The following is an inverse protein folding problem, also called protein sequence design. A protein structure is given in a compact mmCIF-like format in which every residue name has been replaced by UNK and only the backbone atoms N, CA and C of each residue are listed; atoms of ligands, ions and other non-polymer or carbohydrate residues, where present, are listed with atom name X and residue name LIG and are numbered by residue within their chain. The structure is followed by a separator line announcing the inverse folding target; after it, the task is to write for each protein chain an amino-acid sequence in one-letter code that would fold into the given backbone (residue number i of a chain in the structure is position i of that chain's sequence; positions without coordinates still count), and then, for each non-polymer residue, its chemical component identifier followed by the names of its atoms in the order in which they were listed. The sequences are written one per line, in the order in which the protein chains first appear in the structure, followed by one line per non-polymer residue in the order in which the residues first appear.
data_IF_176127846284
#
_entry.id   IF_176127846284
#
_cell.length_a   1.000
_cell.length_b   1.000
_cell.length_c   1.000
_cell.angle_alpha   90.00
_cell.angle_beta   90.00
_cell.angle_gamma   90.00
#
_symmetry.space_group_name_H-M   'P 1'
#
loop_
_entity.id
_entity.type
_entity.pdbx_description
1 polymer ?
#
# COMPACT_ATOMS: atom_id res chain seq x y z
N UNK A 1 23.47 3.59 8.22
CA UNK A 1 22.31 4.60 8.43
C UNK A 1 20.92 3.06 7.86
N UNK A 2 20.22 2.95 8.39
CA UNK A 2 19.10 1.48 8.24
C UNK A 2 18.55 2.66 7.39
N UNK A 3 18.55 1.20 6.22
CA UNK A 3 17.72 1.67 4.55
C UNK A 3 16.43 1.69 4.88
N UNK A 4 15.88 2.83 5.47
CA UNK A 4 14.21 2.73 5.50
C UNK A 4 13.56 2.60 4.33
N UNK A 5 13.27 1.23 3.82
CA UNK A 5 12.55 0.40 3.27
C UNK A 5 11.23 1.43 2.57
N UNK A 6 10.82 1.29 1.94
CA UNK A 6 9.23 2.18 1.06
C UNK A 6 8.70 0.88 1.30
N UNK A 7 7.55 0.95 2.27
CA UNK A 7 6.31 -0.23 2.22
C UNK A 7 4.88 0.07 1.28
N UNK A 8 4.59 -0.74 0.81
CA UNK A 8 3.73 -0.46 -0.56
C UNK A 8 2.47 -1.31 0.19
N UNK A 9 1.48 -1.07 0.39
CA UNK A 9 -0.05 -1.91 0.62
C UNK A 9 -1.13 -1.97 -1.03
N UNK A 10 -1.04 -3.21 -1.10
CA UNK A 10 -1.79 -3.45 -2.17
C UNK A 10 -3.22 -4.02 -1.90
N UNK A 11 -4.32 -3.24 -1.75
CA UNK A 11 -5.49 -2.46 -1.19
C UNK A 11 -5.73 -1.81 -0.46
N UNK A 12 -6.37 -0.62 -0.78
CA UNK A 12 -6.71 0.43 1.03
C UNK A 12 -7.86 0.18 1.21
N UNK A 13 -8.91 -0.97 0.97
CA UNK A 13 -9.61 -1.08 1.97
C UNK A 13 -9.75 -0.95 3.33
N UNK A 14 -10.18 -1.66 4.30
CA UNK A 14 -10.27 -1.53 5.65
C UNK A 14 -9.27 -1.85 6.04
N UNK A 15 -8.59 -3.22 6.15
CA UNK A 15 -7.64 -3.81 6.39
C UNK A 15 -6.42 -2.75 5.97
N UNK A 16 -6.07 -2.88 4.67
CA UNK A 16 -5.39 -1.43 4.36
C UNK A 16 -4.84 -0.45 5.22
N UNK A 17 -5.79 0.43 5.62
CA UNK A 17 -6.64 1.75 6.23
C UNK A 17 -5.95 1.21 7.25
N UNK A 18 -6.25 0.45 7.99
CA UNK A 18 -5.94 -0.13 9.12
C UNK A 18 -4.42 -0.46 9.73
N UNK A 19 -3.81 -0.83 9.10
CA UNK A 19 -2.15 -0.93 8.94
C UNK A 19 -1.38 0.00 8.55
N UNK A 20 -2.15 1.18 7.54
CA UNK A 20 -1.54 2.58 6.99
C UNK A 20 -1.70 3.35 8.72
N UNK A 21 -3.01 3.36 9.20
CA UNK A 21 -3.15 4.06 10.20
C UNK A 21 -2.07 3.47 11.70
N UNK A 22 -1.82 2.32 11.86
CA UNK A 22 -1.25 1.72 12.79
C UNK A 22 0.18 1.54 12.37
N UNK A 23 0.49 1.84 11.68
CA UNK A 23 2.01 1.65 11.17
C UNK A 23 2.24 3.32 11.54
N UNK A 24 1.81 4.70 11.04
CA UNK A 24 1.59 5.94 11.61
C UNK A 24 1.74 6.38 13.04
N UNK A 25 0.37 5.42 13.44
CA UNK A 25 0.55 6.01 14.93
C UNK A 25 1.55 5.46 16.07
N UNK A 26 2.51 4.53 15.62
CA UNK A 26 3.34 3.87 15.91
C UNK A 26 4.67 4.08 15.55
N UNK A 27 4.83 5.39 14.60
CA UNK A 27 6.35 6.23 13.94
C UNK A 27 6.60 4.71 13.36
N UNK A 28 6.63 3.97 13.02
CA UNK A 28 7.07 2.74 12.12
C UNK A 28 7.63 3.78 10.94
N UNK A 29 6.89 4.09 9.69
CA UNK A 29 7.08 5.05 8.81
C UNK A 29 6.70 6.16 8.80
N UNK A 30 7.44 7.56 8.16
CA UNK A 30 6.91 8.51 7.74
C UNK A 30 5.89 8.18 6.50
N UNK A 31 4.66 9.07 6.84
CA UNK A 31 3.64 9.04 5.29
C UNK A 31 4.34 8.93 3.79
N UNK A 32 5.04 9.37 3.71
CA UNK A 32 6.22 10.02 2.59
C UNK A 32 6.84 8.14 2.38
N UNK A 33 7.04 7.53 3.46
CA UNK A 33 7.65 6.27 3.36
C UNK A 33 6.42 4.87 2.78
N UNK A 34 5.44 5.26 2.90
CA UNK A 34 4.05 4.24 2.86
C UNK A 34 3.23 5.03 1.42
N UNK A 35 3.24 3.66 0.38
CA UNK A 35 2.40 3.81 -0.48
C UNK A 35 1.30 2.81 -0.81
N UNK A 36 -0.11 3.13 -1.24
CA UNK A 36 -0.89 2.52 -1.31
C UNK A 36 -1.56 2.27 -3.12
N UNK A 37 -1.54 1.04 -2.78
CA UNK A 37 -2.43 0.91 -4.76
C UNK A 37 -3.83 -0.06 -4.20
N UNK A 38 -4.57 1.32 -4.76
CA UNK A 38 -6.50 1.12 -4.55
C UNK A 38 -6.76 1.37 -5.78
N UNK A 39 -7.74 0.88 -6.69
CA UNK A 39 -8.16 1.11 -7.87
C UNK A 39 -9.32 1.76 -7.85
N UNK A 40 -10.08 2.06 -6.39
CA UNK A 40 -11.59 2.95 -6.15
C UNK A 40 -10.82 4.60 -6.11
N UNK A 41 -11.51 5.38 -7.47
CA UNK A 41 -10.40 6.97 -6.72
C UNK A 41 -10.97 7.64 -5.61
N UNK A 42 -12.21 7.26 -4.59
CA UNK A 42 -13.32 8.11 -4.12
C UNK A 42 -12.29 7.66 -2.58
N UNK A 43 -11.44 6.26 -2.44
CA UNK A 43 -11.15 5.85 -1.68
C UNK A 43 -9.21 5.84 -2.06
N UNK A 44 -9.17 6.55 -3.11
CA UNK A 44 -7.70 6.85 -3.11
C UNK A 44 -7.64 8.50 -2.76
N UNK A 45 -8.63 9.07 -2.91
CA UNK A 45 -8.48 10.59 -2.55
C UNK A 45 -8.84 10.82 -0.88
N UNK A 46 -9.69 10.14 0.05
CA UNK A 46 -9.37 9.80 0.96
C UNK A 46 -8.37 9.49 1.74
N UNK A 47 -7.60 8.64 1.39
CA UNK A 47 -6.25 8.60 1.64
C UNK A 47 -5.06 9.42 1.60
N UNK A 48 -5.38 9.88 0.64
CA UNK A 48 -4.42 10.75 0.49
C UNK A 48 -4.88 11.99 1.49
N UNK A 49 -5.45 12.28 1.46
CA UNK A 49 -6.29 13.44 2.22
C UNK A 49 -6.33 13.04 4.22
N UNK A 50 -6.70 11.99 4.17
CA UNK A 50 -6.26 11.34 6.07
C UNK A 50 -5.43 11.23 6.50
N UNK A 51 -4.35 10.72 5.28
CA UNK A 51 -3.05 9.74 6.27
C UNK A 51 -1.59 10.61 5.01
N UNK A 52 -2.04 11.25 4.29
CA UNK A 52 -1.24 11.87 3.29
C UNK A 52 -0.15 11.19 2.95
N UNK A 53 -0.21 9.72 2.49
CA UNK A 53 0.51 8.66 1.82
C UNK A 53 0.48 8.84 0.39
N UNK A 54 1.49 8.49 -0.23
CA UNK A 54 1.42 8.39 -1.98
C UNK A 54 -0.07 7.20 -2.03
N UNK A 55 -0.45 7.31 -2.96
CA UNK A 55 -1.41 6.11 -3.64
C UNK A 55 -1.61 6.51 -5.23
N UNK A 56 -1.42 5.12 -5.92
CA UNK A 56 -1.62 4.56 -7.05
C UNK A 56 -2.50 3.73 -7.22
N UNK A 57 -3.35 3.78 -8.79
CA UNK A 57 -4.50 2.65 -8.83
C UNK A 57 -3.71 1.58 -9.42
N UNK A 58 -2.24 1.51 -9.60
CA UNK A 58 -1.29 0.37 -10.58
C UNK A 58 -0.53 -0.28 -9.55
N UNK A 59 -0.87 -1.76 -8.91
CA UNK A 59 -0.19 -2.39 -8.28
C UNK A 59 1.20 -2.80 -8.84
N UNK A 60 1.84 -2.41 -9.85
CA UNK A 60 2.98 -2.89 -10.65
C UNK A 60 3.59 -1.45 -10.24
N UNK A 61 2.74 -0.59 -10.41
CA UNK A 61 4.17 0.93 -10.37
C UNK A 61 4.28 0.73 -8.66
N UNK A 62 3.21 0.72 -8.24
CA UNK A 62 3.81 0.16 -6.32
C UNK A 62 4.83 -0.85 -6.17
N UNK A 63 5.32 -1.90 -6.90
CA UNK A 63 5.55 -3.06 -6.87
C UNK A 63 6.90 -2.36 -7.05
N UNK A 64 7.47 -1.32 -7.76
CA UNK A 64 8.59 -0.42 -8.66
C UNK A 64 9.20 0.24 -7.57
N UNK A 65 8.24 0.90 -6.70
CA UNK A 65 8.55 1.60 -6.40
C UNK A 65 8.53 1.22 -4.10
N UNK A 66 8.41 0.09 -4.44
CA UNK A 66 8.47 -0.81 -2.95
C UNK A 66 9.54 -1.28 -2.62
N UNK A 67 10.61 -1.38 -0.89
CA UNK A 67 11.28 -2.70 -0.83
C UNK A 67 10.24 -3.73 -0.17
N UNK A 68 9.17 -3.35 0.34
CA UNK A 68 8.38 -4.63 1.45
C UNK A 68 6.84 -3.65 0.21
N UNK A 69 6.29 -5.20 -0.10
CA UNK A 69 4.50 -5.30 -0.47
C UNK A 69 4.05 -5.95 0.62
N UNK A 70 2.97 -5.72 1.06
CA UNK A 70 1.83 -6.03 2.04
C UNK A 70 0.62 -6.16 1.06
N UNK A 71 0.27 -7.71 0.82
CA UNK A 71 -1.23 -7.66 0.32
C UNK A 71 -1.88 -8.12 1.36
N UNK A 72 -3.14 -6.92 1.13
CA UNK A 72 -4.30 -6.21 2.32
C UNK A 72 -5.37 -6.38 1.40
N UNK A 73 -6.03 -7.38 0.43
CA UNK A 73 -7.06 -7.54 -0.33
C UNK A 73 -7.84 -8.82 0.02
N UNK A 74 -9.43 -8.57 -0.70
CA UNK A 74 -10.37 -9.71 0.04
C UNK A 74 -9.44 -11.09 -0.72
N UNK A 75 -9.76 -11.83 0.03
CA UNK A 75 -8.74 -13.53 -0.43
C UNK A 75 -9.84 -13.96 -1.29
N UNK A 76 -10.91 -13.57 -2.33
CA UNK A 76 -11.15 -13.63 -3.94
C UNK A 76 -10.32 -13.11 -4.75
N UNK A 77 -9.99 -12.30 -4.43
CA UNK A 77 -8.81 -11.58 -5.41
C UNK A 77 -7.26 -11.66 -5.42
N UNK A 78 -6.95 -12.74 -4.42
CA UNK A 78 -5.92 -12.57 -3.74
C UNK A 78 -4.90 -13.10 -4.91
N UNK A 79 -5.51 -14.22 -5.59
CA UNK A 79 -5.08 -14.74 -6.66
C UNK A 79 -4.63 -14.64 -8.13
N UNK A 80 -5.54 -13.29 -8.19
CA UNK A 80 -5.56 -12.13 -9.17
C UNK A 80 -4.49 -11.05 -9.27
N UNK A 81 -4.03 -10.87 -7.77
CA UNK A 81 -3.48 -10.06 -7.61
C UNK A 81 -2.05 -10.76 -7.45
N UNK A 82 -1.51 -11.57 -6.70
CA UNK A 82 -0.33 -12.04 -6.76
C UNK A 82 0.10 -12.87 -8.32
N UNK A 83 -0.58 -12.84 -9.38
CA UNK A 83 -0.34 -13.46 -10.69
C UNK A 83 0.56 -12.03 -11.40
N UNK A 84 0.11 -10.89 -10.92
CA UNK A 84 0.63 -9.95 -11.54
C UNK A 84 2.35 -9.65 -11.03
N UNK A 85 2.90 -10.48 -9.93
CA UNK A 85 4.36 -10.58 -9.31
C UNK A 85 4.49 -11.56 -9.64
N UNK A 86 5.26 -11.71 -10.91
CA UNK A 86 6.76 -13.30 -10.94
C UNK A 86 7.87 -13.50 -9.82
N UNK A 87 7.54 -14.73 -9.24
CA UNK A 87 8.73 -15.20 -8.76
C UNK A 87 10.35 -14.89 -10.00
N UNK A 88 11.17 -14.07 -9.25
CA UNK A 88 12.00 -14.16 -9.83
C UNK A 88 12.97 -15.43 -10.37
#
# INVERSE_FOLDING_TARGET
MEHIDTVGLVGGGQMGEALVRGMLEARLFPPAKIMVAEPDPARQDYLRATYSVAVTADALELAGACSIIIVAVKPQIIGSVLSLYRPG
#
